data_IF_203712246251
#
_entry.id   IF_203712246251
#
_cell.length_a   1.000
_cell.length_b   1.000
_cell.length_c   1.000
_cell.angle_alpha   90.00
_cell.angle_beta   90.00
_cell.angle_gamma   90.00
#
_symmetry.space_group_name_H-M   'P 1'
#
loop_
_entity.id
_entity.type
_entity.pdbx_description
1 polymer ?
#
# COMPACT_ATOMS: atom_id res chain seq x y z
N UNK A 1 -20.31 -7.28 -2.50
CA UNK A 1 -19.15 -7.81 -2.68
C UNK A 1 -17.46 -7.44 -1.42
N UNK A 2 -17.07 -8.39 -0.92
CA UNK A 2 -15.93 -8.08 0.04
C UNK A 2 -14.82 -7.69 -0.70
N UNK A 3 -14.49 -6.84 -0.69
CA UNK A 3 -13.07 -6.31 -1.29
C UNK A 3 -11.79 -7.09 -0.69
N UNK A 4 -11.04 -7.80 -1.01
CA UNK A 4 -10.16 -8.90 -0.73
C UNK A 4 -9.35 -7.44 0.25
N UNK A 5 -8.12 -7.67 1.00
CA UNK A 5 -7.29 -6.53 1.14
C UNK A 5 -5.90 -5.80 0.05
N UNK A 6 -6.30 -4.88 -0.37
CA UNK A 6 -5.33 -4.60 -0.98
C UNK A 6 -3.52 -4.57 -0.51
N UNK A 7 -2.42 -5.16 -1.27
CA UNK A 7 -1.25 -4.83 -1.15
C UNK A 7 -0.50 -4.29 -1.05
N UNK A 8 0.16 -3.36 -0.82
CA UNK A 8 1.38 -2.87 -1.39
C UNK A 8 3.10 -2.77 -0.70
N UNK A 9 3.82 -3.02 -1.22
CA UNK A 9 4.98 -3.57 -1.67
C UNK A 9 6.63 -2.97 -1.57
N UNK A 10 6.78 -2.34 -0.93
CA UNK A 10 7.55 -0.93 -0.27
C UNK A 10 9.22 -1.86 -0.69
N UNK A 11 10.39 -1.07 -1.18
CA UNK A 11 11.57 -1.44 -1.36
C UNK A 11 12.02 -1.01 0.16
N UNK A 12 13.19 -1.70 0.59
CA UNK A 12 13.46 -1.77 2.20
C UNK A 12 14.32 -0.94 2.81
N UNK A 13 14.16 0.00 1.86
CA UNK A 13 14.67 1.73 2.28
C UNK A 13 12.97 2.62 2.16
N UNK A 14 12.37 2.48 1.57
CA UNK A 14 11.43 3.46 1.13
C UNK A 14 10.61 3.32 2.33
N UNK A 15 10.29 4.59 2.45
CA UNK A 15 8.72 5.03 3.92
C UNK A 15 7.84 5.47 3.80
N UNK A 16 7.80 6.14 2.10
CA UNK A 16 6.71 6.67 1.46
C UNK A 16 6.00 6.15 0.41
N UNK A 17 4.73 5.78 -0.14
CA UNK A 17 4.47 5.78 -0.94
C UNK A 17 3.46 6.50 -1.43
N UNK A 18 3.04 6.20 -3.19
CA UNK A 18 1.55 6.91 -3.48
C UNK A 18 1.20 6.11 -4.52
N UNK A 19 -0.11 5.09 -4.20
CA UNK A 19 -0.58 4.00 -5.09
C UNK A 19 -2.15 4.21 -5.41
N UNK A 20 -2.47 3.92 -6.08
CA UNK A 20 -3.73 3.84 -6.71
C UNK A 20 -4.81 2.59 -5.51
N UNK A 21 -5.91 3.35 -4.96
CA UNK A 21 -7.11 2.15 -4.12
C UNK A 21 -7.65 1.33 -5.34
N UNK A 22 -6.91 0.24 -5.33
CA UNK A 22 -7.93 -0.89 -6.80
C UNK A 22 -8.94 -0.45 -6.21
N UNK A 23 -9.86 -1.20 -4.95
CA UNK A 23 -11.52 -0.97 -4.51
C UNK A 23 -12.14 0.38 -5.12
N UNK A 24 -11.43 0.93 -5.04
CA UNK A 24 -11.78 2.30 -5.51
C UNK A 24 -11.79 2.64 -7.16
N UNK A 25 -10.52 2.01 -7.77
CA UNK A 25 -10.78 2.27 -9.43
C UNK A 25 -11.64 1.38 -10.03
N UNK A 26 -11.57 -0.29 -9.32
CA UNK A 26 -12.65 -1.16 -9.75
C UNK A 26 -14.14 -0.42 -9.73
N UNK A 27 -14.42 0.33 -8.40
CA UNK A 27 -16.35 0.78 -8.17
C UNK A 27 -16.09 2.14 -9.46
N UNK A 28 -14.88 2.44 -9.67
CA UNK A 28 -15.27 3.59 -11.11
C UNK A 28 -16.14 3.64 -12.34
N UNK A 29 -17.28 4.21 -11.91
CA UNK A 29 -18.20 4.59 -13.00
C UNK A 29 -18.07 5.94 -13.45
N UNK A 30 -17.33 6.93 -12.66
CA UNK A 30 -17.46 8.40 -12.61
C UNK A 30 -16.28 9.27 -11.69
N UNK A 31 -15.53 8.39 -10.67
CA UNK A 31 -14.45 9.33 -9.93
C UNK A 31 -12.79 9.39 -11.09
N UNK A 32 -12.68 10.86 -10.50
CA UNK A 32 -11.28 10.70 -11.20
C UNK A 32 -9.91 10.05 -10.46
N UNK A 33 -9.54 9.75 -11.74
CA UNK A 33 -7.84 8.62 -11.24
C UNK A 33 -7.10 8.83 -9.32
N UNK A 34 -7.17 10.65 -9.95
CA UNK A 34 -6.35 10.85 -9.25
C UNK A 34 -6.97 11.10 -7.36
N UNK A 35 -8.32 10.97 -7.48
CA UNK A 35 -9.11 10.59 -6.02
C UNK A 35 -9.22 9.31 -5.39
N UNK A 36 -8.62 8.48 -6.40
CA UNK A 36 -8.87 7.36 -6.06
C UNK A 36 -7.10 7.09 -5.54
N UNK A 37 -6.05 7.96 -5.50
CA UNK A 37 -5.18 7.90 -4.74
C UNK A 37 -4.69 7.59 -3.07
N UNK A 38 -4.02 6.60 -2.70
CA UNK A 38 -3.77 6.54 -1.45
C UNK A 38 -2.35 6.97 -1.18
N UNK A 39 -2.14 7.72 -0.21
CA UNK A 39 -0.47 8.58 0.28
C UNK A 39 -0.60 7.55 1.79
N UNK A 40 0.57 7.01 1.86
CA UNK A 40 1.25 6.69 3.27
C UNK A 40 2.20 6.62 3.28
N UNK A 41 2.84 6.22 4.37
CA UNK A 41 4.23 5.92 4.90
C UNK A 41 4.20 4.61 5.34
N UNK A 42 5.38 3.89 5.80
CA UNK A 42 5.68 2.94 6.47
C UNK A 42 6.80 3.27 7.38
N UNK A 43 7.20 2.93 9.24
CA UNK A 43 8.24 3.53 9.50
C UNK A 43 9.06 2.69 9.03
N UNK A 44 10.05 2.93 9.18
CA UNK A 44 11.56 2.43 8.96
C UNK A 44 11.84 0.86 9.32
N UNK A 45 11.54 1.07 10.77
CA UNK A 45 11.67 -0.32 11.63
C UNK A 45 10.62 -1.12 11.31
N UNK A 46 9.33 -1.12 10.89
CA UNK A 46 8.34 -1.81 10.69
C UNK A 46 8.23 -3.08 9.16
N UNK A 47 8.01 -3.58 9.70
CA UNK A 47 8.26 -4.46 7.73
C UNK A 47 6.63 -4.66 7.49
N UNK A 48 5.34 -4.87 8.54
CA UNK A 48 4.69 -4.30 7.77
C UNK A 48 3.28 -3.23 8.33
N UNK A 49 2.79 -2.82 8.04
CA UNK A 49 1.91 -1.46 8.26
C UNK A 49 0.20 -1.64 7.71
N UNK A 50 -0.63 -1.40 8.46
CA UNK A 50 -1.87 -1.57 8.46
C UNK A 50 -2.71 0.09 7.90
N UNK A 51 -3.85 0.60 6.96
CA UNK A 51 -4.02 1.60 6.54
C UNK A 51 -5.42 1.14 5.51
N UNK A 52 -6.07 2.65 5.61
CA UNK A 52 -7.20 2.77 4.95
C UNK A 52 -7.32 3.96 3.83
N UNK A 53 -7.35 3.63 2.82
CA UNK A 53 -8.14 4.72 1.97
C UNK A 53 -8.98 5.71 2.59
N UNK A 54 -9.29 6.66 1.71
CA UNK A 54 -10.54 8.10 2.17
C UNK A 54 -11.91 7.46 2.01
N UNK A 55 -11.98 6.14 1.75
CA UNK A 55 -13.07 5.74 1.30
C UNK A 55 -13.36 4.14 2.58
N UNK A 56 -12.24 4.01 3.39
CA UNK A 56 -12.41 2.39 4.05
C UNK A 56 -11.96 1.64 3.37
N UNK A 57 -11.57 1.60 2.58
CA UNK A 57 -10.78 0.21 2.18
C UNK A 57 -9.50 -0.04 2.36
N UNK A 58 -9.12 -1.48 2.90
CA UNK A 58 -8.42 -1.99 3.83
C UNK A 58 -6.93 -2.03 2.95
N UNK A 59 -5.91 -1.43 3.52
CA UNK A 59 -4.39 -1.80 2.73
C UNK A 59 -3.37 -2.64 3.79
N UNK A 60 -2.53 -3.32 3.12
CA UNK A 60 -1.86 -3.90 3.69
C UNK A 60 -0.39 -3.10 3.44
N UNK A 61 0.66 -2.64 4.16
CA UNK A 61 1.87 -2.40 3.42
C UNK A 61 2.89 -2.91 4.10
N UNK A 62 3.85 -4.03 2.84
CA UNK A 62 4.86 -4.92 3.17
C UNK A 62 5.77 -4.41 3.08
N UNK A 63 7.39 -4.15 3.76
CA UNK A 63 8.15 -4.04 3.18
C UNK A 63 9.11 -5.38 2.65
N UNK A 64 9.94 -4.93 1.48
CA UNK A 64 10.59 -6.48 1.13
C UNK A 64 12.15 -6.20 1.82
N UNK A 65 11.95 -7.55 2.97
CA UNK A 65 13.63 -7.42 3.32
C UNK A 65 14.31 -7.61 2.45
N UNK A 66 15.40 -6.85 2.94
CA UNK A 66 16.63 -6.73 1.85
C UNK A 66 17.00 -9.09 1.82
N UNK A 67 17.42 -9.57 0.55
CA UNK A 67 17.89 -10.50 0.54
C UNK A 67 19.53 -10.26 2.05
N UNK A 68 19.09 -10.97 3.03
CA UNK A 68 20.74 -11.01 3.64
C UNK A 68 21.32 -11.68 3.06
N UNK A 69 22.62 -10.39 2.63
CA UNK A 69 24.05 -10.48 2.07
C UNK A 69 24.52 -12.05 3.17
N UNK A 70 24.42 -12.86 2.65
CA UNK A 70 24.83 -14.37 2.78
C UNK A 70 26.18 -13.67 3.85
N UNK A 71 26.13 -13.68 4.84
CA UNK A 71 26.98 -13.32 6.30
C UNK A 71 28.40 -14.68 5.62
N UNK A 72 29.45 -13.64 5.18
CA UNK A 72 30.66 -14.03 4.67
C UNK A 72 31.41 -15.32 5.49
#
# INVERSE_FOLDING_TARGET
MTWERQHVWLGPETTSFEEPCEACLFARDSLAAETCVIHGTLRRDADVGFMTCRRGHRIVVHRIARPLARAL
#
